data_IF_469884121667
#
_entry.id   IF_469884121667
#
_cell.length_a   1.000
_cell.length_b   1.000
_cell.length_c   1.000
_cell.angle_alpha   90.00
_cell.angle_beta   90.00
_cell.angle_gamma   90.00
#
_symmetry.space_group_name_H-M   'P 1'
#
loop_
_entity.id
_entity.type
_entity.pdbx_description
1 polymer ?
#
# COMPACT_ATOMS: atom_id res chain seq x y z
N UNK A 1 -8.96 6.83 11.47
CA UNK A 1 -8.96 6.81 10.31
C UNK A 1 -9.34 7.51 9.59
N UNK A 2 -9.04 8.33 8.54
CA UNK A 2 -9.63 8.64 7.84
C UNK A 2 -10.27 7.81 6.47
N UNK A 3 -11.10 7.71 6.29
CA UNK A 3 -11.74 7.20 4.89
C UNK A 3 -12.34 8.25 3.77
N UNK A 4 -11.87 8.16 2.44
CA UNK A 4 -12.77 9.26 1.72
C UNK A 4 -12.95 8.39 0.42
N UNK A 5 -13.86 8.96 -0.55
CA UNK A 5 -14.33 8.55 -1.72
C UNK A 5 -13.21 8.97 -2.80
N UNK A 6 -13.06 8.11 -3.85
CA UNK A 6 -12.50 8.64 -5.23
C UNK A 6 -12.50 7.47 -5.83
N UNK A 7 -13.10 7.89 -7.56
CA UNK A 7 -13.45 6.76 -8.56
C UNK A 7 -12.26 6.56 -9.28
N UNK A 8 -11.53 5.67 -9.30
CA UNK A 8 -10.37 5.43 -10.28
C UNK A 8 -10.83 5.19 -11.45
N UNK A 9 -9.93 6.21 -12.73
CA UNK A 9 -10.67 5.95 -14.28
C UNK A 9 -10.66 5.33 -14.38
N UNK A 10 -12.28 5.17 -15.04
CA UNK A 10 -12.34 5.45 -16.54
C UNK A 10 -13.54 5.74 -16.32
N UNK A 11 -14.25 7.33 -17.82
CA UNK A 11 -15.39 8.08 -17.43
C UNK A 11 -16.06 8.61 -16.57
N UNK A 12 -15.62 9.74 -16.68
CA UNK A 12 -16.29 10.82 -15.44
C UNK A 12 -17.82 10.64 -14.97
N UNK A 13 -17.58 10.06 -13.28
CA UNK A 13 -19.00 11.10 -13.11
C UNK A 13 -18.03 10.96 -10.97
N UNK A 14 -17.72 12.07 -10.71
CA UNK A 14 -16.71 11.84 -9.28
C UNK A 14 -15.64 12.39 -9.33
N UNK A 15 -14.56 13.13 -10.46
CA UNK A 15 -13.11 13.46 -9.97
C UNK A 15 -12.94 13.48 -8.79
N UNK A 16 -12.02 12.74 -8.48
CA UNK A 16 -11.05 12.96 -7.03
C UNK A 16 -10.33 14.60 -7.30
N UNK A 17 -10.91 15.19 -6.06
CA UNK A 17 -9.98 16.36 -5.85
C UNK A 17 -8.58 15.98 -5.46
N UNK A 18 -7.41 16.15 -6.39
CA UNK A 18 -6.02 15.65 -5.97
C UNK A 18 -5.49 16.09 -4.78
N UNK A 19 -6.18 17.79 -4.78
CA UNK A 19 -5.46 18.86 -3.89
C UNK A 19 -5.95 18.54 -2.73
N UNK A 20 -7.17 18.37 -2.81
CA UNK A 20 -7.67 17.39 -1.31
C UNK A 20 -7.05 16.11 -1.04
N UNK A 21 -7.00 15.55 -1.42
CA UNK A 21 -6.54 14.36 -1.46
C UNK A 21 -5.19 14.06 -0.57
N UNK A 22 -4.24 15.05 -1.70
CA UNK A 22 -2.44 15.11 -1.41
C UNK A 22 -2.65 15.95 -0.12
N UNK A 23 -3.47 16.85 0.06
CA UNK A 23 -3.55 17.71 1.73
C UNK A 23 -4.15 16.94 2.56
N UNK A 24 -4.95 15.87 2.40
CA UNK A 24 -5.62 14.66 3.59
C UNK A 24 -4.14 14.12 4.04
N UNK A 25 -3.75 13.57 2.54
CA UNK A 25 -2.89 12.11 3.13
C UNK A 25 -1.48 13.25 3.69
N UNK A 26 -0.73 14.34 2.88
CA UNK A 26 0.31 14.90 3.69
C UNK A 26 0.33 15.36 5.15
N UNK A 27 -1.23 15.65 5.00
CA UNK A 27 -0.98 16.98 6.51
C UNK A 27 -1.47 15.92 7.71
N UNK A 28 -2.81 14.38 7.77
CA UNK A 28 -2.99 13.77 8.68
C UNK A 28 -2.04 12.70 9.23
N UNK A 29 -2.27 12.87 10.70
CA UNK A 29 -1.31 11.81 11.10
C UNK A 29 -1.52 10.49 11.38
N UNK A 30 -2.86 10.06 11.09
CA UNK A 30 -3.58 8.80 10.90
C UNK A 30 -3.26 8.03 9.09
N UNK A 31 -3.89 6.51 10.14
CA UNK A 31 -4.16 6.35 8.51
C UNK A 31 -5.28 6.54 8.03
N UNK A 32 -4.90 6.88 6.21
CA UNK A 32 -6.34 7.39 5.49
C UNK A 32 -5.99 6.35 4.13
N UNK A 33 -7.64 5.83 4.21
CA UNK A 33 -8.14 5.11 3.05
C UNK A 33 -8.63 6.11 1.91
N UNK A 34 -7.96 5.89 0.57
CA UNK A 34 -9.02 6.34 -0.29
C UNK A 34 -9.71 5.29 -1.42
N UNK A 35 -11.12 5.34 -0.71
CA UNK A 35 -12.02 4.48 -0.96
C UNK A 35 -12.45 4.59 -2.74
N UNK A 36 -12.03 3.52 -3.77
CA UNK A 36 -12.65 3.49 -5.24
C UNK A 36 -13.43 2.39 -5.00
N UNK A 37 -14.17 2.75 -6.29
CA UNK A 37 -15.14 1.00 -6.54
C UNK A 37 -14.52 -0.20 -6.33
N UNK A 38 -15.09 -0.67 -5.78
CA UNK A 38 -14.48 -1.88 -5.26
C UNK A 38 -14.94 -3.56 -6.12
N UNK A 39 -13.82 -4.01 -6.41
CA UNK A 39 -14.19 -5.52 -6.73
C UNK A 39 -14.46 -6.00 -5.37
N UNK A 40 -15.53 -6.60 -5.39
CA UNK A 40 -15.53 -7.82 -3.49
C UNK A 40 -14.64 -8.88 -4.03
N UNK A 41 -13.91 -8.96 -2.71
CA UNK A 41 -13.58 -10.72 -2.60
C UNK A 41 -11.83 -10.51 -2.95
N UNK A 42 -10.83 -9.61 -3.04
CA UNK A 42 -10.17 -9.28 -3.43
C UNK A 42 -8.16 -9.26 -2.77
N UNK A 43 -8.87 -8.95 -1.39
CA UNK A 43 -8.04 -9.24 -0.40
C UNK A 43 -7.15 -7.91 -0.34
N UNK A 44 -6.13 -8.00 0.97
CA UNK A 44 -5.42 -6.81 0.92
C UNK A 44 -3.81 -7.29 0.42
N UNK A 45 -2.95 -6.14 -0.40
CA UNK A 45 -2.01 -6.40 -1.05
C UNK A 45 -0.87 -4.97 -0.34
N UNK A 46 -0.29 -5.65 0.63
CA UNK A 46 0.69 -5.03 1.33
C UNK A 46 1.99 -4.76 1.13
N UNK A 47 2.54 -3.78 0.86
CA UNK A 47 3.76 -3.06 0.12
C UNK A 47 4.63 -2.92 1.86
N UNK A 48 6.15 -3.72 1.31
CA UNK A 48 7.01 -3.81 2.23
C UNK A 48 8.64 -3.37 1.56
N UNK A 49 8.98 -2.51 2.19
CA UNK A 49 10.80 -2.51 1.65
C UNK A 49 11.33 -2.37 3.13
N UNK A 50 11.30 -1.76 4.14
CA UNK A 50 11.69 -1.17 5.54
C UNK A 50 11.01 -1.37 6.30
N UNK A 51 11.43 -0.87 7.73
CA UNK A 51 11.11 -1.66 8.94
C UNK A 51 10.20 -1.16 9.31
N UNK A 52 9.29 0.60 8.86
CA UNK A 52 8.44 1.06 8.83
C UNK A 52 7.53 0.36 7.65
N UNK A 53 7.63 0.00 6.99
CA UNK A 53 6.55 -0.77 6.27
C UNK A 53 6.41 -1.84 6.71
N UNK A 54 7.08 -2.79 7.91
CA UNK A 54 6.99 -3.51 8.08
C UNK A 54 5.83 -3.63 9.32
N UNK A 55 6.20 -2.25 9.84
CA UNK A 55 5.19 -2.23 11.32
C UNK A 55 3.95 -2.09 10.45
N UNK A 56 3.57 -1.28 9.29
CA UNK A 56 2.51 -0.81 8.92
C UNK A 56 1.65 -1.84 8.95
N UNK A 57 2.37 -2.94 7.79
CA UNK A 57 2.08 -4.71 7.02
C UNK A 57 1.36 -4.70 8.35
N UNK A 58 2.38 -5.58 9.74
CA UNK A 58 1.39 -6.19 11.08
C UNK A 58 0.31 -5.08 11.54
N UNK A 59 0.25 -3.77 11.19
CA UNK A 59 -1.08 -3.42 11.73
C UNK A 59 -2.57 -3.27 10.60
N UNK A 60 -1.87 -3.35 9.70
CA UNK A 60 -3.08 -3.43 8.19
C UNK A 60 -3.39 -5.14 8.13
N UNK A 61 -2.39 -6.04 8.79
CA UNK A 61 -3.12 -7.44 8.58
C UNK A 61 -3.93 -7.66 9.90
N UNK A 62 -3.65 -7.19 10.82
CA UNK A 62 -4.43 -7.63 11.87
C UNK A 62 -5.75 -6.59 12.02
N UNK A 63 -5.92 -5.50 11.03
CA UNK A 63 -7.42 -4.59 10.91
C UNK A 63 -7.93 -5.73 9.79
N UNK A 64 -7.55 -5.84 8.77
CA UNK A 64 -7.87 -7.02 7.80
C UNK A 64 -8.47 -8.12 8.06
N UNK A 65 -8.07 -9.36 8.73
CA UNK A 65 -8.01 -10.12 9.67
C UNK A 65 -9.23 -10.25 10.60
N UNK A 66 -9.96 -8.98 10.89
CA UNK A 66 -11.08 -8.94 11.63
C UNK A 66 -12.49 -8.78 10.41
N UNK A 67 -11.90 -8.10 9.23
CA UNK A 67 -12.87 -8.81 7.99
C UNK A 67 -12.85 -9.86 7.24
N UNK A 68 -12.08 -10.60 7.65
CA UNK A 68 -12.30 -11.59 7.21
C UNK A 68 -11.47 -11.54 5.76
N UNK A 69 -10.37 -10.67 5.29
CA UNK A 69 -9.70 -10.47 4.27
C UNK A 69 -8.76 -11.18 4.18
N UNK A 70 -8.04 -11.72 3.19
CA UNK A 70 -7.12 -12.55 2.72
C UNK A 70 -5.62 -11.01 2.47
N UNK A 71 -4.68 -11.40 2.98
CA UNK A 71 -3.48 -10.73 2.84
C UNK A 71 -2.56 -11.19 2.05
N UNK A 72 -1.83 -10.41 1.43
CA UNK A 72 -0.62 -10.70 0.31
C UNK A 72 0.28 -9.74 0.50
N UNK A 73 1.53 -9.84 0.82
CA UNK A 73 3.17 -8.98 0.60
C UNK A 73 3.67 -9.36 -0.45
N UNK A 74 3.54 -7.86 -0.95
CA UNK A 74 4.54 -7.66 -1.86
C UNK A 74 5.78 -6.52 -1.41
N UNK A 75 7.10 -6.88 -1.90
CA UNK A 75 8.26 -6.04 -2.19
C UNK A 75 8.73 -5.46 -3.48
N UNK A 76 9.11 -4.82 -3.95
CA UNK A 76 9.32 -5.33 -5.50
C UNK A 76 11.21 -4.08 -5.45
N UNK A 77 11.94 -4.67 -5.97
CA UNK A 77 13.47 -4.82 -6.43
C UNK A 77 13.51 -4.17 -7.62
N UNK A 78 14.46 -2.79 -8.00
CA UNK A 78 14.63 -2.12 -8.64
C UNK A 78 15.76 -2.97 -9.84
N UNK A 79 16.19 -3.90 -9.31
CA UNK A 79 17.62 -4.41 -9.91
C UNK A 79 17.38 -5.69 -9.43
N UNK A 80 17.99 -7.25 -10.15
CA UNK A 80 18.43 -8.48 -9.58
C UNK A 80 19.14 -8.56 -8.30
N UNK A 81 19.85 -7.88 -8.84
CA UNK A 81 20.89 -7.83 -7.55
C UNK A 81 20.65 -7.27 -5.84
N UNK A 82 19.06 -6.73 -6.33
CA UNK A 82 18.78 -6.03 -5.11
C UNK A 82 17.66 -7.26 -4.85
N UNK A 83 17.05 -7.67 -5.19
CA UNK A 83 15.98 -8.69 -5.05
C UNK A 83 16.08 -9.59 -3.42
N UNK A 84 17.56 -10.07 -3.26
CA UNK A 84 17.65 -10.46 -1.93
C UNK A 84 17.00 -9.49 -0.74
N UNK A 85 17.20 -8.14 -0.90
CA UNK A 85 16.70 -7.23 -0.07
C UNK A 85 15.47 -7.13 0.15
N UNK A 86 14.32 -7.29 -1.50
CA UNK A 86 13.53 -7.53 -1.32
C UNK A 86 12.91 -8.84 -0.94
N UNK A 87 13.19 -9.90 -0.50
CA UNK A 87 13.11 -10.86 0.19
C UNK A 87 13.30 -11.08 1.25
N UNK A 88 14.47 -10.48 1.55
CA UNK A 88 13.96 -10.22 3.00
C UNK A 88 13.38 -9.80 4.06
N UNK A 89 12.77 -8.03 3.62
CA UNK A 89 11.78 -7.82 3.82
C UNK A 89 10.54 -8.36 3.85
N UNK A 90 10.24 -9.00 2.73
CA UNK A 90 9.20 -9.90 2.95
C UNK A 90 8.91 -10.58 3.97
N UNK A 91 10.31 -11.79 3.95
CA UNK A 91 10.69 -12.74 5.14
C UNK A 91 10.48 -11.93 6.50
N UNK A 92 10.98 -11.01 6.76
CA UNK A 92 10.44 -10.30 8.21
C UNK A 92 9.07 -9.72 8.58
N UNK A 93 8.64 -9.42 7.33
CA UNK A 93 6.76 -8.41 7.32
C UNK A 93 6.35 -9.61 7.51
N UNK A 94 6.71 -11.10 6.44
CA UNK A 94 5.59 -12.56 7.24
C UNK A 94 6.14 -12.59 8.60
N UNK A 95 6.95 -13.47 9.28
CA UNK A 95 7.42 -13.31 10.55
C UNK A 95 6.09 -12.38 11.45
N UNK A 96 6.75 -10.81 11.18
CA UNK A 96 5.74 -10.48 12.20
C UNK A 96 4.52 -10.35 12.13
N UNK A 97 3.90 -10.54 11.03
CA UNK A 97 2.43 -10.72 10.87
C UNK A 97 2.12 -11.80 11.25
N UNK A 98 2.41 -13.04 11.31
CA UNK A 98 2.28 -14.61 11.65
C UNK A 98 2.38 -14.95 13.18
N UNK A 99 3.42 -13.98 14.23
CA UNK A 99 3.36 -13.95 15.35
C UNK A 99 2.58 -13.34 15.93
N UNK A 100 1.63 -11.88 15.05
CA UNK A 100 1.00 -11.56 15.72
C UNK A 100 -0.82 -12.39 15.22
N UNK A 101 -0.79 -13.35 14.93
CA UNK A 101 -1.63 -14.35 14.71
C UNK A 101 -2.47 -14.86 13.47
N UNK A 102 -1.81 -13.71 12.63
CA UNK A 102 -2.66 -13.65 11.20
C UNK A 102 -1.80 -14.25 9.96
N UNK A 103 -2.40 -14.79 9.13
CA UNK A 103 -1.93 -15.92 8.28
C UNK A 103 -1.54 -15.11 6.83
N UNK A 104 -0.69 -15.29 5.93
CA UNK A 104 0.17 -14.84 4.80
C UNK A 104 0.04 -15.18 3.73
N UNK A 105 -0.84 -15.67 2.78
CA UNK A 105 -1.95 -16.07 1.79
C UNK A 105 -0.37 -16.09 1.04
N UNK A 106 0.00 -15.49 0.53
CA UNK A 106 0.66 -15.14 -0.48
C UNK A 106 1.57 -13.82 -0.78
N UNK A 107 2.93 -14.25 -0.99
CA UNK A 107 4.24 -13.48 -0.85
C UNK A 107 4.77 -12.99 -2.39
N UNK A 108 5.05 -11.56 -3.49
CA UNK A 108 5.54 -11.43 -4.10
C UNK A 108 6.75 -10.53 -4.19
N UNK A 109 7.78 -10.77 -5.05
CA UNK A 109 8.84 -10.39 -5.20
C UNK A 109 9.64 -10.11 -6.90
N UNK A 110 8.44 -8.95 -7.05
CA UNK A 110 9.11 -8.87 -8.56
C UNK A 110 10.15 -7.73 -8.90
N UNK A 111 10.78 -8.16 -9.84
CA UNK A 111 11.83 -6.99 -10.46
C UNK A 111 11.41 -5.95 -11.45
N UNK A 112 11.44 -4.86 -10.97
CA UNK A 112 11.37 -3.45 -11.73
C UNK A 112 10.94 -1.77 -11.53
N UNK A 113 10.15 -1.07 -11.81
CA UNK A 113 9.71 -0.13 -11.35
C UNK A 113 9.10 -0.39 -9.63
N UNK A 114 9.01 0.15 -8.92
CA UNK A 114 8.28 -0.05 -7.38
C UNK A 114 6.59 0.40 -7.75
N UNK A 115 6.33 1.58 -8.30
CA UNK A 115 4.91 2.36 -8.56
C UNK A 115 4.32 1.15 -9.37
N UNK A 116 4.89 1.35 -10.52
CA UNK A 116 4.15 0.73 -12.07
C UNK A 116 3.89 -0.40 -11.39
N UNK A 117 4.82 -1.48 -10.74
CA UNK A 117 4.68 -2.84 -10.41
C UNK A 117 3.71 -3.15 -9.42
N UNK A 118 3.65 -1.92 -8.82
CA UNK A 118 2.58 -2.28 -7.29
C UNK A 118 1.29 -1.80 -8.12
N UNK A 119 0.87 -1.01 -8.87
CA UNK A 119 0.09 -0.68 -9.41
C UNK A 119 -0.62 -1.32 -10.66
N UNK A 120 0.09 -2.24 -11.01
CA UNK A 120 -0.18 -3.54 -12.08
C UNK A 120 -0.56 -4.64 -11.35
N UNK A 121 0.01 -5.03 -10.23
CA UNK A 121 -0.16 -6.35 -9.18
C UNK A 121 -1.11 -5.64 -8.57
N UNK A 122 -1.70 -4.95 -7.93
CA UNK A 122 -2.68 -4.20 -7.10
C UNK A 122 -3.78 -4.58 -8.24
N UNK A 123 -4.35 -4.54 -9.46
CA UNK A 123 -5.55 -4.76 -9.74
C UNK A 123 -6.16 -5.95 -9.53
N UNK A 124 -5.25 -7.21 -8.97
CA UNK A 124 -6.10 -8.30 -8.50
C UNK A 124 -6.36 -8.24 -7.06
N UNK A 125 -6.33 -7.05 -6.46
CA UNK A 125 -6.51 -6.41 -4.97
C UNK A 125 -7.52 -5.80 -4.79
N UNK A 126 -8.08 -5.81 -3.62
CA UNK A 126 -9.14 -4.85 -3.08
C UNK A 126 -8.80 -3.86 -2.54
N UNK A 127 -7.63 -3.66 -2.19
CA UNK A 127 -6.74 -2.45 -1.05
C UNK A 127 -5.13 -2.48 -1.70
N UNK A 128 -4.53 -1.20 -2.16
CA UNK A 128 -3.36 -1.75 -2.21
C UNK A 128 -2.76 -0.70 -0.74
N UNK A 129 -2.18 -1.88 0.49
CA UNK A 129 -1.97 -0.71 1.50
C UNK A 129 -0.07 -0.21 1.71
N UNK A 130 -0.02 0.85 1.89
CA UNK A 130 1.05 1.37 1.80
C UNK A 130 1.80 1.75 3.38
N UNK A 131 3.06 2.70 3.57
CA UNK A 131 2.99 2.81 4.62
C UNK A 131 3.65 4.27 4.60
N UNK A 132 3.13 5.03 5.14
CA UNK A 132 4.10 6.71 4.68
C UNK A 132 5.28 6.66 4.95
N UNK A 133 5.75 6.92 3.85
CA UNK A 133 7.45 7.40 4.20
C UNK A 133 7.22 8.93 4.75
N UNK A 134 7.77 8.78 5.94
CA UNK A 134 7.64 10.60 6.34
C UNK A 134 9.18 10.21 7.24
N UNK A 135 10.08 10.58 6.36
CA UNK A 135 11.71 10.56 6.65
C UNK A 135 11.24 12.52 7.34
N UNK A 136 11.55 12.55 8.79
CA UNK A 136 11.23 13.82 9.30
C UNK A 136 11.96 14.65 8.49
N UNK A 137 11.53 15.62 8.12
CA UNK A 137 12.01 17.20 8.10
C UNK A 137 11.87 17.35 6.33
N UNK A 138 11.58 16.32 5.46
CA UNK A 138 11.45 16.68 4.02
C UNK A 138 10.15 16.54 3.57
N UNK A 139 9.21 17.34 3.84
CA UNK A 139 7.76 17.32 3.32
C UNK A 139 7.52 17.83 2.34
N UNK A 140 9.09 18.34 1.86
CA UNK A 140 8.79 18.66 0.17
C UNK A 140 8.97 17.68 -0.81
N UNK A 141 9.76 17.18 -0.64
CA UNK A 141 10.69 15.79 -1.65
C UNK A 141 9.23 14.58 -1.76
N UNK A 142 8.29 14.40 -0.41
CA UNK A 142 7.40 13.52 -0.81
C UNK A 142 6.68 13.21 -1.78
N UNK A 143 6.60 14.04 -3.02
CA UNK A 143 5.43 14.12 -4.25
C UNK A 143 6.33 13.27 -5.12
N UNK A 144 7.75 12.57 -4.79
CA UNK A 144 8.10 11.49 -6.11
C UNK A 144 8.20 10.58 -5.22
N UNK A 145 7.17 10.12 -4.48
CA UNK A 145 7.98 8.90 -3.60
C UNK A 145 6.46 7.80 -4.64
N UNK A 146 6.65 6.44 -4.44
CA UNK A 146 6.23 5.29 -4.96
C UNK A 146 4.79 5.30 -4.39
N UNK A 147 4.64 5.56 -3.23
CA UNK A 147 3.64 5.73 -2.48
C UNK A 147 2.18 6.91 -3.11
N UNK A 148 2.66 8.28 -3.32
CA UNK A 148 2.53 9.30 -4.55
C UNK A 148 1.81 8.63 -5.73
N UNK A 149 3.02 7.91 -6.19
CA UNK A 149 2.42 7.67 -7.18
C UNK A 149 1.22 6.56 -7.55
N UNK A 150 1.47 5.41 -6.73
CA UNK A 150 0.35 4.54 -6.58
C UNK A 150 -0.65 5.02 -6.04
N UNK A 151 -1.00 6.04 -4.95
CA UNK A 151 -1.87 6.46 -4.48
C UNK A 151 -2.60 7.40 -6.23
N UNK A 152 -1.92 7.51 -6.66
CA UNK A 152 -2.43 8.56 -8.05
C UNK A 152 -2.72 7.35 -9.13
N UNK A 153 -2.31 6.79 -9.63
CA UNK A 153 -2.29 5.62 -10.50
C UNK A 153 -2.90 4.65 -10.20
N UNK A 154 -3.37 4.03 -9.05
CA UNK A 154 -4.13 2.53 -8.64
C UNK A 154 -5.71 2.89 -9.19
N UNK A 155 -6.14 1.74 -9.64
CA UNK A 155 -7.70 1.78 -10.17
C UNK A 155 -8.47 1.55 -8.66
N UNK A 156 -7.76 0.62 -7.73
CA UNK A 156 -8.71 0.34 -6.72
C UNK A 156 -8.52 0.66 -5.20
N UNK A 157 -8.77 0.64 -4.35
CA UNK A 157 -8.34 1.42 -2.94
C UNK A 157 -7.41 1.69 -2.67
N UNK A 158 -6.33 2.68 -1.87
CA UNK A 158 -5.91 2.92 -1.24
C UNK A 158 -5.22 3.06 -0.42
N UNK A 159 -4.75 2.04 0.82
CA UNK A 159 -4.53 3.05 2.18
C UNK A 159 -3.26 2.92 2.60
N UNK A 160 -2.97 4.25 3.12
CA UNK A 160 -1.89 4.64 3.41
C UNK A 160 -1.50 4.65 5.08
N UNK A 161 -0.97 3.72 5.38
CA UNK A 161 -0.56 3.34 7.49
C UNK A 161 0.55 4.44 7.47
N UNK A 162 0.32 4.78 9.19
CA UNK A 162 1.28 5.54 9.70
C UNK A 162 1.67 4.97 10.89
#
# INVERSE_FOLDING_TARGET
MIAMGGVGGKNFAGEINWNVTKTVVTENKTTVLLAREIQENHGHLICVSDEKSISAARKDAILANRCDCPIFLISVAESEDKKHLAEDALKQARTAIEEAGVEVVETYCPVGHPATTIVERGKDFSVIVLADSTVKGFRRFFQSSTAFDVLRRAHNSVMIVR
#
